data_IF_598571071644
#
_entry.id   IF_598571071644
#
_cell.length_a   1.000
_cell.length_b   1.000
_cell.length_c   1.000
_cell.angle_alpha   90.00
_cell.angle_beta   90.00
_cell.angle_gamma   90.00
#
_symmetry.space_group_name_H-M   'P 1'
#
loop_
_entity.id
_entity.type
_entity.pdbx_description
1 polymer ?
#
# COMPACT_ATOMS: atom_id res chain seq x y z
N UNK A 1 -39.43 -78.58 26.63
CA UNK A 1 -40.07 -76.97 26.03
C UNK A 1 -39.03 -75.98 26.46
N UNK A 2 -38.19 -75.29 25.85
CA UNK A 2 -37.24 -74.42 25.50
C UNK A 2 -37.71 -72.87 25.74
N UNK A 3 -37.93 -72.14 26.61
CA UNK A 3 -38.74 -71.03 25.78
C UNK A 3 -37.76 -70.01 25.49
N UNK A 4 -37.53 -69.58 24.56
CA UNK A 4 -36.16 -68.39 24.18
C UNK A 4 -36.84 -67.19 24.33
N UNK A 5 -36.71 -66.15 25.35
CA UNK A 5 -36.86 -65.21 25.49
C UNK A 5 -36.18 -64.57 24.80
N UNK A 6 -36.38 -64.24 23.59
CA UNK A 6 -35.43 -63.11 22.64
C UNK A 6 -35.77 -61.28 23.60
N UNK A 7 -34.78 -61.26 24.03
CA UNK A 7 -34.51 -59.71 25.01
C UNK A 7 -34.08 -59.31 23.42
N UNK A 8 -35.17 -58.09 22.97
CA UNK A 8 -35.43 -57.14 22.60
C UNK A 8 -34.01 -55.97 22.70
N UNK A 9 -33.01 -56.05 22.35
CA UNK A 9 -32.34 -54.49 22.65
C UNK A 9 -33.01 -53.58 22.37
N UNK A 10 -33.93 -52.32 23.23
CA UNK A 10 -33.94 -51.27 22.84
C UNK A 10 -33.14 -50.07 22.85
N UNK A 11 -32.71 -49.73 21.32
CA UNK A 11 -31.58 -48.97 21.31
C UNK A 11 -32.15 -47.72 21.62
N UNK A 12 -31.24 -47.28 22.81
CA UNK A 12 -31.41 -46.11 23.58
C UNK A 12 -31.12 -44.91 22.74
N UNK A 13 -32.45 -44.66 21.84
CA UNK A 13 -32.27 -43.60 21.07
C UNK A 13 -32.07 -41.80 21.80
N UNK A 14 -32.54 -41.42 22.90
CA UNK A 14 -31.88 -40.61 23.78
C UNK A 14 -30.12 -40.49 23.84
N UNK A 15 -29.91 -41.81 24.20
CA UNK A 15 -27.91 -41.84 23.98
C UNK A 15 -27.52 -41.54 22.43
N UNK A 16 -27.88 -42.06 21.83
CA UNK A 16 -27.45 -41.39 20.24
C UNK A 16 -27.68 -40.01 20.02
N UNK A 17 -28.96 -38.82 20.19
CA UNK A 17 -29.23 -37.95 19.95
C UNK A 17 -28.18 -37.07 20.95
N UNK A 18 -28.03 -37.30 22.16
CA UNK A 18 -26.78 -36.74 23.18
C UNK A 18 -25.96 -36.58 22.63
N UNK A 19 -25.15 -37.79 22.24
CA UNK A 19 -23.56 -37.78 21.51
C UNK A 19 -24.17 -37.00 19.94
N UNK A 20 -24.81 -37.25 19.38
CA UNK A 20 -24.80 -36.21 18.26
C UNK A 20 -25.36 -34.61 18.85
N UNK A 21 -25.37 -34.43 19.83
CA UNK A 21 -25.63 -33.03 19.93
C UNK A 21 -23.82 -32.63 20.75
N UNK A 22 -23.44 -33.65 21.39
CA UNK A 22 -22.10 -32.98 21.77
C UNK A 22 -21.57 -32.85 20.37
N UNK A 23 -21.26 -33.72 19.58
CA UNK A 23 -20.57 -34.15 18.24
C UNK A 23 -20.77 -32.64 17.55
N UNK A 24 -21.67 -32.05 17.79
CA UNK A 24 -22.53 -30.78 16.73
C UNK A 24 -21.01 -29.93 17.42
N UNK A 25 -22.20 -29.51 19.31
CA UNK A 25 -20.97 -28.49 19.93
C UNK A 25 -19.56 -28.42 19.40
N UNK A 26 -18.92 -29.57 19.31
CA UNK A 26 -17.65 -29.66 19.84
C UNK A 26 -17.19 -29.10 18.45
N UNK A 27 -17.62 -29.59 17.32
CA UNK A 27 -17.50 -29.05 15.60
C UNK A 27 -17.79 -27.46 15.69
N UNK A 28 -18.84 -27.30 15.76
CA UNK A 28 -18.97 -25.39 15.83
C UNK A 28 -17.83 -24.88 17.11
N UNK A 29 -17.53 -25.25 17.96
CA UNK A 29 -16.81 -24.51 18.94
C UNK A 29 -15.23 -24.64 18.41
N UNK A 30 -14.88 -25.49 17.74
CA UNK A 30 -13.82 -26.05 17.10
C UNK A 30 -13.52 -24.80 15.66
N UNK A 31 -14.75 -25.21 15.10
CA UNK A 31 -14.71 -24.12 13.88
C UNK A 31 -14.57 -22.84 14.00
N UNK A 32 -15.10 -22.19 15.10
CA UNK A 32 -15.17 -21.19 15.86
C UNK A 32 -13.58 -20.97 15.97
N UNK A 33 -13.21 -21.21 16.75
CA UNK A 33 -11.74 -21.46 17.24
C UNK A 33 -10.88 -21.59 15.96
N UNK A 34 -10.92 -22.55 15.05
CA UNK A 34 -9.72 -22.28 14.25
C UNK A 34 -10.22 -20.96 13.13
N UNK A 35 -11.12 -20.79 12.78
CA UNK A 35 -11.55 -20.03 11.87
C UNK A 35 -11.08 -18.04 12.97
N UNK A 36 -11.16 -17.97 14.04
CA UNK A 36 -10.37 -16.94 14.63
C UNK A 36 -9.08 -17.12 14.83
N UNK A 37 -8.25 -18.36 14.99
CA UNK A 37 -7.06 -18.62 14.74
C UNK A 37 -5.89 -18.35 13.85
N UNK A 38 -6.64 -18.99 12.73
CA UNK A 38 -5.73 -19.40 11.02
C UNK A 38 -5.43 -17.78 11.05
N UNK A 39 -6.56 -17.08 10.57
CA UNK A 39 -5.77 -15.72 9.89
C UNK A 39 -4.38 -15.23 10.61
N UNK A 40 -4.74 -15.08 11.76
CA UNK A 40 -3.47 -14.82 12.82
C UNK A 40 -2.26 -15.68 12.73
N UNK A 41 -1.88 -16.97 12.33
CA UNK A 41 -0.83 -17.80 12.33
C UNK A 41 -0.85 -18.19 11.22
N UNK A 42 -1.27 -17.91 9.86
CA UNK A 42 -1.69 -18.15 8.26
C UNK A 42 -1.31 -17.16 7.51
N UNK A 43 -0.12 -16.45 7.29
CA UNK A 43 -0.34 -15.15 6.36
C UNK A 43 -0.97 -15.02 5.07
N UNK A 44 -1.31 -16.07 4.34
CA UNK A 44 -2.42 -16.63 3.35
C UNK A 44 -3.29 -16.51 3.66
N UNK A 45 -4.13 -16.90 4.84
CA UNK A 45 -5.72 -16.83 4.85
C UNK A 45 -5.91 -15.14 5.77
N UNK A 46 -4.88 -14.66 6.51
CA UNK A 46 -4.84 -13.41 6.66
C UNK A 46 -5.11 -12.44 5.66
N UNK A 47 -4.63 -12.61 4.42
CA UNK A 47 -4.42 -12.10 3.56
C UNK A 47 -5.73 -11.81 2.97
N UNK A 48 -6.25 -13.38 2.84
CA UNK A 48 -7.48 -13.23 2.34
C UNK A 48 -9.00 -13.24 3.02
N UNK A 49 -8.33 -12.96 4.39
CA UNK A 49 -9.99 -12.35 5.28
C UNK A 49 -9.71 -10.86 5.51
N UNK A 50 -8.68 -10.42 4.72
CA UNK A 50 -7.99 -9.27 4.98
C UNK A 50 -7.22 -8.73 6.34
N UNK A 51 -7.19 -9.63 6.97
CA UNK A 51 -6.81 -9.55 8.37
C UNK A 51 -4.93 -10.11 8.62
N UNK A 52 -4.66 -9.13 7.73
CA UNK A 52 -2.85 -9.17 7.52
C UNK A 52 -1.78 -8.91 8.43
N UNK A 53 -1.29 -9.66 8.64
CA UNK A 53 -0.29 -9.75 10.39
C UNK A 53 1.24 -9.79 9.36
N UNK A 54 1.55 -8.50 9.61
CA UNK A 54 3.21 -8.53 9.32
C UNK A 54 3.73 -9.18 10.38
N UNK A 55 5.07 -9.48 9.36
CA UNK A 55 6.17 -10.64 10.15
C UNK A 55 7.39 -10.39 9.90
N UNK A 56 8.35 -10.35 10.70
CA UNK A 56 9.70 -10.05 10.73
C UNK A 56 9.99 -8.65 11.42
N UNK A 57 10.92 -7.75 10.64
CA UNK A 57 11.71 -6.68 10.85
C UNK A 57 10.73 -5.26 10.40
N UNK A 58 9.88 -5.58 9.36
CA UNK A 58 8.80 -4.61 9.15
C UNK A 58 7.85 -4.68 9.96
N UNK A 59 7.32 -6.09 10.65
CA UNK A 59 5.82 -5.81 11.13
C UNK A 59 6.74 -4.93 12.66
N UNK A 60 7.80 -5.78 13.10
CA UNK A 60 8.33 -4.51 14.39
C UNK A 60 8.73 -3.70 14.33
N UNK A 61 8.97 -2.62 13.51
CA UNK A 61 9.08 -1.36 13.03
C UNK A 61 7.56 -0.80 12.93
N UNK A 62 6.44 -1.76 12.05
CA UNK A 62 5.32 -1.26 12.38
C UNK A 62 4.72 -0.83 13.84
N UNK A 63 5.12 -1.78 14.71
CA UNK A 63 4.63 -1.74 15.86
C UNK A 63 5.65 -0.84 16.75
N UNK A 64 6.67 -0.21 16.16
CA UNK A 64 7.17 0.85 17.31
C UNK A 64 6.79 2.26 16.87
N UNK A 65 5.86 2.20 15.20
CA UNK A 65 5.45 3.72 15.22
C UNK A 65 4.41 4.07 16.17
N UNK A 66 4.01 5.28 16.54
CA UNK A 66 3.35 6.34 17.57
C UNK A 66 2.25 6.02 16.41
N UNK A 67 1.31 5.65 17.13
CA UNK A 67 -0.46 6.33 16.65
C UNK A 67 -0.72 7.17 16.57
N UNK A 68 -1.48 8.23 16.05
CA UNK A 68 -1.80 9.64 16.46
C UNK A 68 -3.16 8.82 15.93
N UNK A 69 -3.84 9.31 17.26
CA UNK A 69 -5.90 9.47 17.06
C UNK A 69 -6.60 10.83 16.42
N UNK A 70 -5.66 11.50 16.33
CA UNK A 70 -5.90 13.15 16.12
C UNK A 70 -4.95 13.55 15.53
N UNK A 71 -5.32 12.86 13.70
CA UNK A 71 -4.33 13.75 12.67
C UNK A 71 -4.96 15.19 12.38
N UNK A 72 -4.10 16.17 12.18
CA UNK A 72 -4.46 17.61 11.99
C UNK A 72 -3.98 18.23 10.75
N UNK A 73 -5.09 18.90 9.47
CA UNK A 73 -4.48 19.43 8.65
C UNK A 73 -4.39 20.92 9.33
N UNK A 74 -3.80 20.94 9.91
CA UNK A 74 -3.84 23.00 10.51
C UNK A 74 -2.44 23.29 10.38
N UNK A 75 -2.58 23.90 9.18
CA UNK A 75 -0.92 25.01 9.07
C UNK A 75 -1.05 24.36 7.75
N UNK A 76 -1.37 23.03 6.92
CA UNK A 76 -1.28 22.29 5.72
C UNK A 76 -0.69 23.41 4.50
N UNK A 77 0.64 22.84 4.61
CA UNK A 77 1.24 23.59 2.85
C UNK A 77 1.70 23.19 2.46
N UNK A 78 1.66 22.71 1.30
CA UNK A 78 2.43 21.78 0.15
C UNK A 78 3.68 22.23 0.03
N UNK A 79 3.69 23.63 -0.46
CA UNK A 79 5.01 24.15 -0.54
C UNK A 79 5.96 23.97 0.23
N UNK A 80 5.42 23.67 1.41
CA UNK A 80 6.79 23.90 2.37
C UNK A 80 7.46 22.50 2.45
N UNK A 81 7.12 21.76 1.71
CA UNK A 81 7.53 20.48 1.46
C UNK A 81 8.89 20.19 0.18
N UNK A 82 9.00 21.51 -0.30
CA UNK A 82 9.92 22.33 -1.06
C UNK A 82 10.15 21.09 -2.13
N UNK A 83 9.21 20.66 -2.83
CA UNK A 83 9.21 19.15 -3.99
C UNK A 83 9.39 20.47 -5.26
N UNK A 84 9.52 21.27 -5.82
CA UNK A 84 9.97 21.79 -6.10
C UNK A 84 11.07 22.37 -7.03
N UNK A 85 12.23 22.50 -5.64
CA UNK A 85 13.46 22.49 -5.13
C UNK A 85 14.64 21.27 -5.05
N UNK A 86 13.70 20.08 -5.13
CA UNK A 86 14.36 18.93 -4.41
C UNK A 86 14.91 18.41 -5.54
N UNK A 87 16.95 18.17 -5.49
CA UNK A 87 17.27 17.36 -6.60
C UNK A 87 17.86 16.20 -5.48
N UNK A 88 17.31 15.04 -5.93
CA UNK A 88 17.51 14.28 -4.85
C UNK A 88 19.05 13.50 -5.49
N UNK A 89 19.09 13.67 -6.49
CA UNK A 89 20.34 13.03 -6.83
C UNK A 89 21.66 13.70 -7.71
N UNK A 90 21.31 15.16 -7.43
CA UNK A 90 22.34 16.14 -7.81
C UNK A 90 22.81 16.20 -9.38
N UNK A 91 22.09 15.69 -9.75
CA UNK A 91 21.59 16.13 -11.48
C UNK A 91 21.37 17.69 -11.86
N UNK A 92 21.00 18.40 -10.93
CA UNK A 92 20.19 19.67 -11.45
C UNK A 92 18.82 19.94 -11.68
N UNK A 93 18.79 18.76 -12.00
CA UNK A 93 16.99 18.42 -12.04
C UNK A 93 15.95 18.79 -10.90
N UNK A 94 14.71 19.24 -10.97
CA UNK A 94 14.04 18.38 -9.91
C UNK A 94 13.31 17.33 -9.72
N UNK A 95 12.92 16.44 -8.84
CA UNK A 95 12.46 15.29 -8.63
C UNK A 95 11.28 14.93 -9.75
N UNK A 96 10.54 15.92 -9.87
CA UNK A 96 9.09 16.10 -11.00
C UNK A 96 9.51 15.55 -12.11
N UNK A 97 10.90 15.92 -12.79
CA UNK A 97 11.25 15.90 -13.91
C UNK A 97 12.17 14.93 -14.47
N UNK A 98 12.85 14.49 -13.23
CA UNK A 98 13.63 12.77 -12.88
C UNK A 98 12.58 11.97 -13.19
N UNK A 99 11.23 11.93 -12.32
CA UNK A 99 10.00 10.78 -12.54
C UNK A 99 9.44 11.25 -13.78
N UNK A 100 9.12 12.03 -14.36
CA UNK A 100 8.63 11.91 -15.94
C UNK A 100 10.13 11.70 -16.83
N UNK A 101 11.40 11.84 -16.86
CA UNK A 101 11.89 11.40 -17.75
C UNK A 101 12.20 9.87 -17.49
N UNK A 102 12.35 9.08 -16.50
CA UNK A 102 11.91 8.27 -16.03
C UNK A 102 10.99 7.15 -16.55
N UNK A 103 9.76 7.88 -16.62
CA UNK A 103 8.46 6.67 -16.51
C UNK A 103 7.52 6.94 -18.13
N UNK A 104 8.33 8.27 -18.90
CA UNK A 104 7.91 8.90 -20.23
C UNK A 104 8.70 8.32 -21.33
N UNK A 105 8.33 7.50 -22.39
CA UNK A 105 8.67 7.26 -23.48
C UNK A 105 8.67 8.26 -24.77
N UNK A 106 9.54 8.71 -25.76
CA UNK A 106 9.66 10.08 -26.48
C UNK A 106 9.76 10.86 -25.83
N UNK A 107 10.61 11.35 -24.77
CA UNK A 107 11.00 12.39 -24.16
C UNK A 107 11.52 13.26 -25.04
N UNK A 108 11.03 14.63 -24.85
CA UNK A 108 11.94 15.79 -25.77
C UNK A 108 11.50 17.08 -24.28
N UNK A 109 12.72 17.29 -24.73
CA UNK A 109 12.97 18.47 -23.35
C UNK A 109 12.91 20.19 -24.16
N UNK A 110 13.06 20.40 -22.79
CA UNK A 110 12.61 22.31 -23.75
C UNK A 110 14.08 22.85 -23.57
N UNK A 111 15.01 23.34 -24.95
CA UNK A 111 15.52 24.03 -24.82
C UNK A 111 16.82 24.99 -24.24
N UNK A 112 17.48 24.64 -23.64
CA UNK A 112 18.50 25.69 -22.52
C UNK A 112 17.26 25.36 -21.20
N UNK A 113 16.96 24.43 -20.44
CA UNK A 113 16.27 24.14 -19.20
C UNK A 113 17.49 23.51 -18.80
N UNK A 114 18.75 23.83 -18.90
CA UNK A 114 20.03 23.54 -18.48
C UNK A 114 19.67 23.52 -16.83
N UNK A 115 20.38 23.21 -15.60
CA UNK A 115 20.62 23.52 -14.76
C UNK A 115 22.42 23.53 -15.04
N UNK A 116 22.41 24.96 -14.30
CA UNK A 116 23.64 25.46 -14.28
C UNK A 116 24.83 24.73 -13.43
N UNK A 117 24.81 23.69 -13.11
CA UNK A 117 25.93 23.00 -12.24
C UNK A 117 26.53 21.92 -12.91
N UNK A 118 27.08 22.63 -14.39
CA UNK A 118 27.87 21.44 -15.32
C UNK A 118 29.80 21.30 -14.35
N UNK A 119 30.26 20.42 -13.65
CA UNK A 119 31.59 19.91 -13.88
C UNK A 119 31.36 18.43 -14.37
N UNK A 120 31.13 18.12 -15.81
CA UNK A 120 31.78 16.52 -16.19
C UNK A 120 30.27 15.92 -16.62
N UNK A 121 30.70 16.27 -17.65
CA UNK A 121 30.27 14.89 -19.13
C UNK A 121 28.76 14.65 -19.43
N UNK A 122 28.54 15.29 -21.02
CA UNK A 122 27.82 14.31 -21.12
C UNK A 122 26.25 15.09 -21.70
N UNK A 123 26.02 15.96 -23.25
CA UNK A 123 24.83 16.11 -23.54
C UNK A 123 24.03 17.12 -23.14
N UNK A 124 23.88 18.14 -22.79
CA UNK A 124 22.64 19.19 -22.78
C UNK A 124 21.41 18.95 -23.26
N UNK A 125 20.75 17.47 -22.63
CA UNK A 125 19.56 17.53 -22.02
C UNK A 125 19.22 18.05 -21.24
N UNK A 126 18.38 19.00 -21.72
CA UNK A 126 17.69 20.46 -20.58
C UNK A 126 16.86 19.63 -19.36
N UNK A 127 16.43 19.84 -18.25
CA UNK A 127 15.90 19.26 -17.08
C UNK A 127 14.66 19.12 -17.85
N UNK A 128 14.25 19.76 -18.01
CA UNK A 128 12.53 20.20 -18.58
C UNK A 128 11.93 19.57 -19.50
N UNK A 129 11.21 18.68 -19.23
CA UNK A 129 10.60 17.95 -19.70
C UNK A 129 9.58 18.25 -21.08
N UNK A 130 9.34 18.41 -22.14
CA UNK A 130 8.45 19.55 -22.83
C UNK A 130 7.38 18.10 -23.00
N UNK A 131 7.38 17.28 -23.69
CA UNK A 131 6.52 16.27 -24.04
C UNK A 131 7.20 14.72 -23.74
N UNK A 132 6.22 13.73 -23.78
CA UNK A 132 6.43 12.10 -23.71
C UNK A 132 5.10 11.58 -23.52
N UNK A 133 5.47 10.20 -23.60
CA UNK A 133 4.19 9.18 -24.15
C UNK A 133 4.42 8.20 -22.68
N UNK A 134 3.33 8.20 -21.98
CA UNK A 134 2.97 7.64 -20.80
C UNK A 134 2.08 6.03 -20.71
N UNK A 135 2.56 5.13 -20.77
CA UNK A 135 2.16 3.40 -20.04
C UNK A 135 1.62 3.69 -19.41
N UNK A 136 0.55 4.22 -19.00
CA UNK A 136 -0.38 4.37 -17.66
C UNK A 136 -0.40 3.18 -16.87
N UNK A 137 0.62 2.88 -15.68
CA UNK A 137 -0.04 1.69 -15.19
C UNK A 137 -1.11 1.70 -14.30
N UNK A 138 -2.28 1.99 -13.73
CA UNK A 138 -3.02 2.18 -13.09
C UNK A 138 -4.07 2.06 -14.33
N UNK A 139 -4.57 2.53 -15.02
CA UNK A 139 -5.73 2.50 -16.39
C UNK A 139 -5.13 1.56 -17.39
N UNK A 140 -3.96 1.26 -17.97
CA UNK A 140 -3.55 0.17 -18.91
C UNK A 140 -3.72 1.37 -20.44
N UNK A 141 -3.90 2.62 -20.05
CA UNK A 141 -4.34 3.07 -21.48
C UNK A 141 -2.63 4.04 -21.93
N UNK A 142 -2.98 4.96 -22.78
CA UNK A 142 -1.67 5.54 -23.17
C UNK A 142 -1.82 6.84 -23.41
N UNK A 143 -1.39 7.66 -22.63
CA UNK A 143 -1.44 9.47 -22.23
C UNK A 143 -0.33 9.63 -22.68
N UNK A 144 -0.51 10.64 -24.13
CA UNK A 144 0.28 12.07 -24.15
C UNK A 144 0.49 13.26 -24.09
N UNK A 145 1.90 13.10 -22.38
CA UNK A 145 2.20 14.46 -22.27
C UNK A 145 2.65 15.46 -23.04
N UNK A 146 2.05 16.68 -22.60
CA UNK A 146 2.80 17.66 -22.87
C UNK A 146 2.39 18.73 -21.85
N UNK A 147 3.61 19.36 -21.86
CA UNK A 147 4.06 20.50 -20.80
C UNK A 147 3.01 22.01 -21.07
N UNK A 148 2.14 22.43 -20.32
CA UNK A 148 1.28 23.61 -20.13
C UNK A 148 0.41 23.73 -19.13
N UNK A 149 0.02 25.02 -18.97
CA UNK A 149 -0.64 25.04 -17.92
C UNK A 149 -2.01 24.68 -17.59
N UNK A 150 -2.90 23.94 -18.54
CA UNK A 150 -4.01 23.22 -18.80
C UNK A 150 -3.54 21.85 -19.12
N UNK A 151 -2.92 21.37 -19.68
CA UNK A 151 -2.00 20.01 -20.28
C UNK A 151 -1.11 19.06 -19.28
N UNK A 152 -0.15 19.57 -18.48
CA UNK A 152 0.55 19.14 -17.27
C UNK A 152 -0.18 18.28 -16.44
N UNK A 153 -1.95 18.54 -15.95
CA UNK A 153 -2.49 17.50 -15.69
C UNK A 153 -2.87 16.26 -15.56
N UNK A 154 -2.41 16.02 -17.10
CA UNK A 154 -2.89 14.56 -17.69
C UNK A 154 -1.82 13.77 -17.44
N UNK A 155 -1.11 14.21 -16.74
CA UNK A 155 -0.02 13.17 -15.75
C UNK A 155 0.31 13.64 -14.89
N UNK A 156 0.18 12.97 -13.59
CA UNK A 156 0.33 13.30 -12.24
C UNK A 156 1.70 12.62 -11.55
N UNK A 157 2.51 13.37 -10.83
CA UNK A 157 3.12 12.44 -9.97
C UNK A 157 2.58 11.96 -8.60
N UNK A 158 2.43 10.65 -8.82
CA UNK A 158 2.05 10.10 -7.61
C UNK A 158 3.27 9.89 -5.87
N UNK A 159 2.47 10.15 -5.05
CA UNK A 159 3.38 9.52 -3.93
C UNK A 159 3.24 8.61 -2.75
N UNK A 160 4.39 7.80 -2.80
CA UNK A 160 3.73 6.46 -1.91
C UNK A 160 3.46 7.06 -0.77
N UNK A 161 3.75 7.81 0.04
CA UNK A 161 3.27 8.49 1.00
C UNK A 161 2.65 10.16 0.56
N UNK A 162 1.36 10.32 0.55
CA UNK A 162 0.51 11.62 0.29
C UNK A 162 1.45 12.68 1.07
N UNK A 163 1.32 14.07 0.66
CA UNK A 163 2.30 15.11 1.21
C UNK A 163 1.10 15.36 2.72
N UNK A 164 0.28 15.40 2.36
CA UNK A 164 -1.08 15.68 3.49
C UNK A 164 -1.12 14.53 4.51
N UNK A 165 -1.26 13.26 3.78
CA UNK A 165 -0.58 12.45 5.11
C UNK A 165 0.71 12.71 6.07
N UNK A 166 1.76 12.75 5.46
CA UNK A 166 2.61 13.07 6.10
C UNK A 166 2.84 14.19 7.03
N UNK A 167 1.81 15.65 6.39
CA UNK A 167 1.92 16.15 7.58
C UNK A 167 0.78 15.87 8.35
N UNK A 168 0.19 15.19 8.70
CA UNK A 168 -0.77 14.83 9.31
C UNK A 168 0.19 13.78 10.53
N UNK A 169 0.68 13.43 10.06
CA UNK A 169 1.59 11.88 10.38
C UNK A 169 3.23 12.42 11.39
N UNK A 170 3.01 13.95 11.65
CA UNK A 170 4.02 14.25 12.08
C UNK A 170 5.15 15.38 10.99
N UNK A 171 5.13 15.32 10.04
CA UNK A 171 5.86 16.14 9.11
C UNK A 171 5.56 18.00 9.33
N UNK A 172 4.60 18.01 10.05
CA UNK A 172 4.43 19.40 10.50
C UNK A 172 5.29 19.80 11.49
N UNK A 173 5.87 18.91 11.87
CA UNK A 173 7.00 19.24 12.86
C UNK A 173 8.36 19.29 12.56
N UNK A 174 8.76 18.51 11.28
CA UNK A 174 10.10 18.78 11.59
C UNK A 174 10.77 20.07 10.84
N UNK A 175 12.05 19.63 10.89
CA UNK A 175 12.80 20.87 10.13
C UNK A 175 12.94 21.19 8.88
N UNK A 176 13.15 21.75 8.14
CA UNK A 176 13.31 21.77 6.87
C UNK A 176 14.73 21.33 5.82
N UNK A 177 15.55 20.92 7.60
CA UNK A 177 16.38 20.03 6.78
C UNK A 177 16.44 18.58 6.77
N UNK A 178 15.13 18.03 6.66
CA UNK A 178 14.79 16.65 7.06
C UNK A 178 13.57 16.31 6.04
#
# INVERSE_FOLDING_TARGET
MRDSRFRRQRFNANGLAERIAILLVVAVVAGISIGLLMPKVNPTVGEMTGEYVATGSAAETLQSLTIDDQPSRAGYDRDSFGFRQTDDDGNGCDVREDVLARDLTDVRYIAGSVSSSDSGSGSGAGCKVKSGVLSDPYTGTTIRFTRGVKTSSAVQIDHVVALENAWQSGANQWDRTK
#
